data_IF_592597824910
#
_entry.id   IF_592597824910
#
_cell.length_a   1.000
_cell.length_b   1.000
_cell.length_c   1.000
_cell.angle_alpha   90.00
_cell.angle_beta   90.00
_cell.angle_gamma   90.00
#
_symmetry.space_group_name_H-M   'P 1'
#
loop_
_entity.id
_entity.type
_entity.pdbx_description
1 polymer ?
#
# COMPACT_ATOMS: atom_id res chain seq x y z
N UNK A 1 16.84 19.40 3.89
CA UNK A 1 16.30 18.51 4.10
C UNK A 1 16.01 17.54 2.75
N UNK A 2 16.82 16.61 2.83
CA UNK A 2 16.85 15.68 1.67
C UNK A 2 15.50 14.73 1.84
N UNK A 3 14.94 14.90 2.97
CA UNK A 3 14.00 13.74 3.09
C UNK A 3 12.92 14.18 1.55
N UNK A 4 12.63 15.28 1.39
CA UNK A 4 11.52 15.60 0.41
C UNK A 4 11.53 14.65 -0.57
N UNK A 5 12.69 14.87 -1.18
CA UNK A 5 12.68 14.28 -2.85
C UNK A 5 12.20 12.65 -2.52
N UNK A 6 12.41 12.05 -1.53
CA UNK A 6 12.38 10.58 -1.30
C UNK A 6 10.85 10.19 -0.85
N UNK A 7 10.08 11.42 -0.22
CA UNK A 7 8.82 11.50 0.25
C UNK A 7 7.80 10.60 -0.50
N UNK A 8 7.42 11.47 -1.93
CA UNK A 8 6.63 10.87 -2.82
C UNK A 8 6.40 9.23 -2.84
N UNK A 9 7.85 8.52 -2.81
CA UNK A 9 7.66 7.00 -2.71
C UNK A 9 7.85 6.95 -1.79
N UNK A 10 8.87 7.34 -1.03
CA UNK A 10 8.17 6.27 0.30
C UNK A 10 6.99 6.01 0.89
N UNK A 11 6.48 7.70 0.53
CA UNK A 11 4.52 7.52 1.02
C UNK A 11 3.86 6.42 0.04
N UNK A 12 4.38 6.43 -1.08
CA UNK A 12 3.72 5.16 -1.77
C UNK A 12 4.02 3.43 -1.39
N UNK A 13 4.84 3.78 -0.78
CA UNK A 13 5.27 2.31 -0.20
C UNK A 13 5.07 2.07 1.36
N UNK A 14 5.65 3.53 2.02
CA UNK A 14 4.32 3.14 3.08
C UNK A 14 2.79 2.82 3.33
N UNK A 15 2.26 3.26 2.48
CA UNK A 15 1.07 3.18 2.18
C UNK A 15 0.47 1.30 2.20
N UNK A 16 1.33 0.63 1.37
CA UNK A 16 1.45 -0.56 1.16
C UNK A 16 1.72 -0.81 2.45
N UNK A 17 2.82 -0.77 2.88
CA UNK A 17 3.39 -1.59 4.03
C UNK A 17 2.04 -1.59 4.81
N UNK A 18 1.82 -0.11 5.71
CA UNK A 18 0.77 -0.05 6.35
C UNK A 18 -0.41 -0.67 6.10
N UNK A 19 -0.76 -0.75 4.96
CA UNK A 19 -2.13 -1.76 4.07
C UNK A 19 -1.65 -3.18 4.82
N UNK A 20 -0.53 -3.75 4.55
CA UNK A 20 -0.78 -5.09 4.90
C UNK A 20 -0.38 -5.19 6.45
N UNK A 21 0.64 -4.52 6.55
CA UNK A 21 0.14 -4.82 8.47
C UNK A 21 -1.14 -4.72 8.64
N UNK A 22 -1.92 -4.03 8.53
CA UNK A 22 -3.28 -3.62 9.09
C UNK A 22 -3.71 -5.14 8.45
N UNK A 23 -3.65 -5.60 7.61
CA UNK A 23 -4.68 -6.77 6.91
C UNK A 23 -3.87 -7.82 7.68
N UNK A 24 -2.99 -7.71 8.26
CA UNK A 24 -2.26 -9.19 9.12
C UNK A 24 -2.69 -8.98 10.42
N UNK A 25 -2.92 -7.99 10.96
CA UNK A 25 -3.10 -7.97 12.24
C UNK A 25 -4.91 -7.76 12.18
N UNK A 26 -5.20 -8.33 11.75
CA UNK A 26 -6.99 -8.00 11.69
C UNK A 26 -7.91 -6.93 11.57
N UNK A 27 -6.88 -5.45 11.81
CA UNK A 27 -7.33 -4.04 11.81
C UNK A 27 -8.22 -3.74 10.41
N UNK A 28 -8.54 -4.16 9.65
CA UNK A 28 -8.92 -3.87 8.84
C UNK A 28 -10.02 -5.19 7.87
N UNK A 29 -10.54 -4.91 7.41
CA UNK A 29 -10.80 -6.21 6.23
C UNK A 29 -10.32 -5.58 4.90
N UNK A 30 -10.69 -6.57 3.93
CA UNK A 30 -10.57 -6.46 2.27
C UNK A 30 -11.14 -5.44 1.88
N UNK A 31 -12.35 -5.18 2.19
CA UNK A 31 -13.16 -3.61 1.44
C UNK A 31 -12.23 -2.68 1.71
N UNK A 32 -11.92 -2.87 3.56
CA UNK A 32 -11.04 -1.33 4.36
C UNK A 32 -9.99 -0.90 3.14
N UNK A 33 -9.16 -2.36 3.24
CA UNK A 33 -8.41 -2.19 2.18
C UNK A 33 -8.00 -1.75 0.95
N UNK A 34 -9.03 -2.15 0.16
CA UNK A 34 -9.44 -1.36 -0.90
C UNK A 34 -10.08 0.05 -1.10
N UNK A 35 -10.11 0.30 0.17
CA UNK A 35 -10.76 2.20 0.20
C UNK A 35 -9.40 2.75 0.61
N UNK A 36 -8.66 1.79 1.14
CA UNK A 36 -7.20 3.04 1.69
C UNK A 36 -6.63 3.19 0.36
N UNK A 37 -6.42 1.93 -0.74
CA UNK A 37 -6.34 2.04 -1.58
C UNK A 37 -6.09 3.31 -2.64
N UNK A 38 -7.50 2.63 -2.80
CA UNK A 38 -8.35 3.93 -3.83
C UNK A 38 -8.40 5.28 -3.50
N UNK A 39 -8.02 5.42 -2.37
CA UNK A 39 -7.98 6.80 -1.81
C UNK A 39 -6.73 7.55 -1.98
N UNK A 40 -5.63 6.91 -1.88
CA UNK A 40 -4.40 6.66 -2.09
C UNK A 40 -3.68 7.02 -3.43
N UNK A 41 -4.43 6.54 -4.60
CA UNK A 41 -4.11 6.08 -6.00
C UNK A 41 -3.58 6.64 -6.51
N UNK A 42 -3.74 8.59 -6.32
CA UNK A 42 -2.74 9.09 -7.00
C UNK A 42 -1.36 9.06 -6.57
N UNK A 43 -1.11 9.04 -5.26
CA UNK A 43 0.16 8.55 -4.80
C UNK A 43 0.76 7.33 -4.63
N UNK A 44 -0.05 6.35 -5.22
CA UNK A 44 0.66 4.64 -5.71
C UNK A 44 0.67 5.05 -7.26
N UNK A 45 -0.02 5.93 -8.16
CA UNK A 45 -0.11 6.10 -9.49
C UNK A 45 1.79 6.43 -9.57
N UNK A 46 2.57 6.58 -8.79
CA UNK A 46 4.31 6.78 -8.80
C UNK A 46 5.01 5.52 -8.85
N UNK A 47 4.23 4.56 -8.47
CA UNK A 47 4.30 3.12 -8.14
C UNK A 47 4.16 2.39 -9.78
N UNK A 48 3.48 2.82 -10.40
CA UNK A 48 3.18 2.27 -11.42
C UNK A 48 1.42 2.07 -11.99
N UNK A 49 0.84 1.69 -10.63
CA UNK A 49 -0.43 1.40 -10.18
C UNK A 49 -1.22 1.39 -11.23
N UNK A 50 -2.11 1.31 -11.41
CA UNK A 50 -3.18 1.73 -12.34
C UNK A 50 -4.79 1.67 -11.95
N UNK A 51 -4.69 0.83 -10.58
CA UNK A 51 -6.48 0.50 -10.18
C UNK A 51 -5.77 0.08 -8.36
N UNK A 52 -6.90 -0.08 -7.74
CA UNK A 52 -6.74 -0.31 -6.55
C UNK A 52 -6.56 -1.76 -6.24
N UNK A 53 -6.51 -2.54 -7.24
CA UNK A 53 -6.60 -3.96 -7.42
C UNK A 53 -5.03 -4.32 -7.68
N UNK A 54 -4.51 -3.57 -8.30
CA UNK A 54 -3.38 -3.94 -8.50
C UNK A 54 -2.16 -3.53 -7.46
N UNK A 55 -2.63 -2.76 -6.74
CA UNK A 55 -1.99 -2.31 -5.36
C UNK A 55 -2.46 -3.71 -4.27
N UNK A 56 -3.52 -4.04 -4.48
CA UNK A 56 -4.19 -4.95 -3.62
C UNK A 56 -3.19 -6.39 -3.90
N UNK A 57 -3.00 -6.19 -5.26
CA UNK A 57 -2.30 -7.71 -5.30
C UNK A 57 -0.81 -7.66 -4.77
N UNK A 58 -0.18 -6.41 -4.91
CA UNK A 58 1.36 -6.28 -4.32
C UNK A 58 0.99 -6.34 -2.72
N UNK A 59 0.08 -5.91 -1.79
CA UNK A 59 -0.10 -5.69 -0.78
C UNK A 59 0.21 -7.30 -0.55
N UNK A 60 -0.74 -7.93 -0.82
CA UNK A 60 -0.94 -9.54 -0.80
C UNK A 60 0.42 -10.51 -0.84
N UNK A 61 1.22 -9.97 -1.72
CA UNK A 61 2.36 -10.13 -2.18
C UNK A 61 3.17 -10.02 -0.71
N UNK A 62 3.44 -8.35 0.33
CA UNK A 62 4.28 -8.81 0.89
C UNK A 62 3.38 -9.14 1.93
N UNK A 63 2.14 -9.58 2.47
CA UNK A 63 1.62 -9.97 3.26
C UNK A 63 2.13 -11.64 3.95
N UNK A 64 2.24 -12.25 2.42
CA UNK A 64 2.82 -13.30 2.59
C UNK A 64 4.49 -13.79 2.51
N UNK A 65 5.01 -12.56 2.22
CA UNK A 65 6.66 -12.87 2.63
C UNK A 65 6.44 -11.98 3.94
N UNK A 66 6.01 -11.65 4.69
CA UNK A 66 5.68 -11.12 6.30
C UNK A 66 5.40 -12.78 6.96
N UNK A 67 4.72 -13.55 6.46
CA UNK A 67 4.78 -14.83 7.29
C UNK A 67 5.35 -15.74 6.98
N UNK A 68 6.39 -15.57 5.95
CA UNK A 68 7.31 -16.45 5.76
C UNK A 68 8.32 -16.28 6.05
#
# INVERSE_FOLDING_TARGET
MGAVKGMIMDDAENILNVTADKLIGGDISEDDALEILDNNLDTLGMLGFDNKYDALAVVYQMTDQIYK
#
